data_IF_812620778241
#
_entry.id   IF_812620778241
#
_cell.length_a   1.000
_cell.length_b   1.000
_cell.length_c   1.000
_cell.angle_alpha   90.00
_cell.angle_beta   90.00
_cell.angle_gamma   90.00
#
_symmetry.space_group_name_H-M   'P 1'
#
loop_
_entity.id
_entity.type
_entity.pdbx_description
1 polymer ?
#
# COMPACT_ATOMS: atom_id res chain seq x y z
N UNK A 1 -20.19 0.00 -22.84
CA UNK A 1 -19.66 0.97 -22.15
C UNK A 1 -19.11 0.49 -20.57
N UNK A 2 -17.37 0.82 -20.46
CA UNK A 2 -16.83 0.62 -19.63
C UNK A 2 -17.35 1.26 -18.02
N UNK A 3 -18.00 -0.43 -17.42
CA UNK A 3 -18.52 0.32 -15.81
C UNK A 3 -17.48 0.18 -15.25
N UNK A 4 -16.89 1.55 -14.72
CA UNK A 4 -16.08 2.12 -13.90
C UNK A 4 -16.52 1.42 -12.52
N UNK A 5 -15.42 0.63 -11.51
CA UNK A 5 -15.64 0.38 -10.15
C UNK A 5 -15.94 1.53 -9.30
N UNK A 6 -16.84 2.59 -9.91
CA UNK A 6 -17.04 4.06 -9.30
C UNK A 6 -17.98 3.52 -8.06
N UNK A 7 -18.97 2.64 -8.15
CA UNK A 7 -20.48 1.86 -7.38
C UNK A 7 -19.45 1.04 -6.56
N UNK A 8 -18.42 0.67 -5.94
CA UNK A 8 -18.13 -0.19 -5.00
C UNK A 8 -17.82 0.61 -3.73
N UNK A 9 -18.03 -0.08 -2.53
CA UNK A 9 -17.74 0.38 -1.21
C UNK A 9 -16.11 0.70 -1.32
N UNK A 10 -15.97 1.60 -0.71
CA UNK A 10 -14.63 2.45 -0.15
C UNK A 10 -13.71 1.37 -0.33
N UNK A 11 -13.82 0.31 1.40
CA UNK A 11 -13.16 -0.61 2.01
C UNK A 11 -12.91 -1.98 0.22
N UNK A 12 -13.86 -2.10 0.15
CA UNK A 12 -13.57 -3.40 -1.17
C UNK A 12 -12.94 -2.90 -2.46
N UNK A 13 -12.96 -1.71 -3.11
CA UNK A 13 -12.21 -0.98 -3.66
C UNK A 13 -10.38 -0.62 -3.14
N UNK A 14 -10.58 -0.38 -2.02
CA UNK A 14 -9.24 -0.28 -1.21
C UNK A 14 -8.21 -1.59 -1.34
N UNK A 15 -8.90 -2.34 -0.81
CA UNK A 15 -8.51 -3.99 -0.86
C UNK A 15 -8.24 -4.82 -2.22
N UNK A 16 -8.42 -4.23 -3.14
CA UNK A 16 -8.77 -4.34 -4.86
C UNK A 16 -7.54 -3.85 -5.18
N UNK A 17 -7.19 -2.30 -4.62
CA UNK A 17 -6.02 -1.45 -5.29
C UNK A 17 -4.80 -1.65 -4.23
N UNK A 18 -4.91 -2.10 -3.11
CA UNK A 18 -4.03 -3.10 -2.50
C UNK A 18 -3.34 -4.59 -3.21
N UNK A 19 -4.26 -5.11 -3.22
CA UNK A 19 -4.04 -6.61 -4.03
C UNK A 19 -3.49 -6.25 -5.33
N UNK A 20 -3.36 -5.33 -5.85
CA UNK A 20 -2.12 -4.85 -7.53
C UNK A 20 -1.09 -4.60 -6.63
N UNK A 21 -0.95 -4.44 -5.86
CA UNK A 21 0.20 -4.23 -5.36
C UNK A 21 1.28 -3.06 -5.80
N UNK A 22 0.76 -2.21 -6.52
CA UNK A 22 1.34 -1.21 -6.77
C UNK A 22 2.17 -0.16 -5.90
N UNK A 23 3.25 0.70 -5.91
CA UNK A 23 4.02 0.79 -5.55
C UNK A 23 4.16 2.34 -4.96
N UNK A 24 3.60 3.16 -6.28
CA UNK A 24 3.01 5.06 -6.14
C UNK A 24 1.85 5.14 -6.39
N UNK A 25 1.29 6.42 -7.22
CA UNK A 25 0.22 6.61 -7.32
C UNK A 25 0.70 6.59 -8.74
N UNK A 26 1.74 6.80 -9.72
CA UNK A 26 2.23 6.99 -11.24
C UNK A 26 1.98 5.98 -11.49
N UNK A 27 2.16 5.37 -10.32
CA UNK A 27 2.11 3.06 -11.39
C UNK A 27 0.72 3.20 -11.19
N UNK A 28 -0.15 3.76 -10.03
CA UNK A 28 -1.89 3.42 -10.13
C UNK A 28 -2.48 4.13 -11.57
N UNK A 29 -1.78 5.16 -11.61
CA UNK A 29 -2.35 5.94 -12.46
C UNK A 29 -1.97 5.66 -14.27
N UNK A 30 -1.01 4.83 -14.55
CA UNK A 30 -0.99 4.10 -15.53
C UNK A 30 -1.51 2.78 -15.27
N UNK A 31 -1.90 2.12 -14.63
CA UNK A 31 -2.39 0.73 -14.96
C UNK A 31 -3.60 0.57 -15.57
N UNK A 32 -3.33 0.18 -17.03
CA UNK A 32 -4.30 -0.07 -17.23
C UNK A 32 -5.29 -1.54 -17.27
N UNK A 33 -6.02 -1.83 -16.86
CA UNK A 33 -7.24 -2.83 -16.82
C UNK A 33 -7.86 -3.31 -18.18
N UNK A 34 -7.86 -4.35 -18.32
CA UNK A 34 -8.57 -4.53 -19.84
C UNK A 34 -9.85 -5.59 -18.93
N UNK A 35 -10.78 -4.96 -18.69
CA UNK A 35 -12.15 -5.79 -18.01
C UNK A 35 -13.07 -4.47 -17.39
N UNK A 36 -14.26 -4.93 -16.98
CA UNK A 36 -15.25 -4.35 -16.55
C UNK A 36 -14.77 -4.01 -14.54
N UNK A 37 -13.86 -4.10 -14.20
CA UNK A 37 -13.02 -4.00 -12.91
C UNK A 37 -11.63 -3.15 -12.68
N UNK A 38 -12.25 -1.90 -13.55
CA UNK A 38 -11.27 -1.30 -13.46
C UNK A 38 -11.73 -0.17 -12.51
N UNK A 39 -10.70 0.48 -11.55
CA UNK A 39 -10.26 0.99 -9.81
C UNK A 39 -10.78 2.26 -10.75
N UNK A 40 -11.16 3.30 -10.57
CA UNK A 40 -11.16 5.02 -10.76
C UNK A 40 -9.90 5.55 -10.67
N UNK A 41 -9.43 6.48 -11.38
CA UNK A 41 -8.25 6.76 -11.17
C UNK A 41 -8.27 8.30 -10.37
N UNK A 42 -9.42 8.40 -10.56
CA UNK A 42 -9.84 9.46 -9.28
C UNK A 42 -10.67 9.01 -7.87
N UNK A 43 -9.90 7.71 -7.21
CA UNK A 43 -10.50 7.56 -6.23
C UNK A 43 -10.83 8.35 -4.61
N UNK A 44 -10.00 9.66 -4.68
CA UNK A 44 -9.89 10.68 -3.85
C UNK A 44 -11.26 11.76 -4.15
N UNK A 45 -11.55 11.24 -5.43
CA UNK A 45 -13.25 12.12 -5.74
C UNK A 45 -14.10 11.19 -5.85
N UNK A 46 -14.06 9.66 -5.85
CA UNK A 46 -15.10 8.64 -5.60
C UNK A 46 -15.07 8.48 -4.12
N UNK A 47 -14.07 8.38 -3.51
CA UNK A 47 -14.59 8.16 -1.95
C UNK A 47 -14.16 8.95 -0.87
N UNK A 48 -14.05 10.69 -1.16
CA UNK A 48 -14.06 11.95 -0.69
C UNK A 48 -14.21 11.89 0.78
N UNK A 49 -15.18 11.26 0.93
CA UNK A 49 -15.82 11.25 2.92
C UNK A 49 -14.53 9.68 3.62
N UNK A 50 -14.30 8.89 3.67
CA UNK A 50 -13.56 7.96 3.72
C UNK A 50 -12.05 7.75 2.96
N UNK A 51 -11.34 8.82 1.93
CA UNK A 51 -10.16 8.69 1.52
C UNK A 51 -9.30 9.01 2.43
N UNK A 52 -8.55 8.46 2.99
CA UNK A 52 -7.46 8.72 3.81
C UNK A 52 -5.97 9.00 3.37
N UNK A 53 -6.22 9.57 1.96
CA UNK A 53 -4.84 9.51 0.88
C UNK A 53 -4.21 7.96 0.41
N UNK A 54 -3.43 8.66 -0.71
CA UNK A 54 -2.53 7.72 -1.36
C UNK A 54 -1.85 6.46 -0.79
N UNK A 55 -1.25 6.77 0.76
CA UNK A 55 -0.55 5.81 1.33
C UNK A 55 -1.25 5.04 2.27
N UNK A 56 -2.52 5.31 2.37
CA UNK A 56 -3.50 4.16 2.95
C UNK A 56 -3.96 3.87 1.80
N UNK A 57 -4.55 4.30 0.86
CA UNK A 57 -5.51 3.70 -0.35
C UNK A 57 -4.31 2.39 -0.92
N UNK A 58 -3.07 2.71 -1.55
CA UNK A 58 -2.14 1.71 -1.74
C UNK A 58 -1.30 0.79 -0.79
N UNK A 59 -2.04 1.13 0.16
CA UNK A 59 -0.95 -0.01 1.81
C UNK A 59 0.20 0.24 1.94
N UNK A 60 0.73 2.08 1.47
CA UNK A 60 2.45 1.82 1.55
C UNK A 60 2.69 2.53 2.85
N UNK A 61 2.04 2.96 3.98
CA UNK A 61 2.00 3.49 5.33
C UNK A 61 1.65 1.98 5.79
N UNK A 62 2.39 1.55 6.73
CA UNK A 62 2.32 0.31 7.99
C UNK A 62 1.45 1.94 9.64
N UNK A 63 0.36 1.49 9.89
CA UNK A 63 -0.11 2.36 11.04
C UNK A 63 1.09 2.59 12.01
N UNK A 64 0.99 3.40 12.58
CA UNK A 64 2.48 3.69 13.58
C UNK A 64 2.74 2.52 14.78
N UNK A 65 1.67 1.64 15.30
CA UNK A 65 2.00 0.99 15.60
C UNK A 65 2.48 -0.27 15.56
N UNK A 66 2.15 -0.55 13.85
CA UNK A 66 2.78 -1.49 13.46
C UNK A 66 4.29 -1.43 12.79
N UNK A 67 4.51 -0.27 12.65
CA UNK A 67 5.80 0.17 11.83
C UNK A 67 6.41 0.30 13.76
N UNK A 68 6.13 1.07 14.83
CA UNK A 68 6.81 0.94 15.73
C UNK A 68 6.93 -0.55 16.05
N UNK A 69 6.56 -1.45 16.15
CA UNK A 69 6.76 -2.62 16.38
C UNK A 69 7.72 -3.36 15.65
N UNK A 70 8.09 -3.28 14.62
CA UNK A 70 8.61 -3.68 13.50
C UNK A 70 10.06 -3.27 13.80
N UNK A 71 10.12 -1.73 14.15
CA UNK A 71 11.60 -0.95 14.51
C UNK A 71 11.91 -0.98 15.84
N UNK A 72 11.39 -1.78 16.92
CA UNK A 72 11.57 -1.98 18.32
C UNK A 72 12.48 -2.80 18.42
N UNK A 73 12.66 -3.87 17.80
CA UNK A 73 14.11 -5.07 18.36
C UNK A 73 14.92 -4.66 17.27
N UNK A 74 14.79 -3.33 16.76
CA UNK A 74 16.53 -2.77 15.54
C UNK A 74 16.97 -1.47 16.50
N UNK A 75 16.29 -1.14 18.06
CA UNK A 75 16.78 -0.47 18.63
C UNK A 75 17.70 0.52 18.15
N UNK A 76 17.02 1.64 17.63
CA UNK A 76 17.70 2.30 16.44
C UNK A 76 17.75 3.61 17.74
N UNK A 77 18.55 4.20 17.88
CA UNK A 77 18.93 5.22 18.72
C UNK A 77 19.40 6.45 17.99
N UNK A 78 19.13 6.81 16.73
CA UNK A 78 19.81 7.64 15.68
C UNK A 78 18.79 7.89 14.70
N UNK A 79 18.86 8.55 14.22
CA UNK A 79 17.91 9.39 12.53
C UNK A 79 19.46 8.35 11.49
N UNK A 80 20.65 8.61 12.14
CA UNK A 80 21.92 8.17 11.48
C UNK A 80 21.56 6.84 10.68
N UNK A 81 21.00 5.93 12.00
CA UNK A 81 21.19 4.37 11.99
C UNK A 81 20.08 3.88 11.16
N UNK A 82 19.15 5.08 11.20
CA UNK A 82 17.98 4.54 10.48
C UNK A 82 18.01 4.94 8.78
N UNK A 83 18.72 6.08 8.29
CA UNK A 83 19.11 6.53 7.34
C UNK A 83 19.89 5.54 6.44
N UNK A 84 20.67 4.89 7.18
CA UNK A 84 21.68 3.78 7.14
C UNK A 84 20.96 2.34 6.73
N UNK A 85 20.00 2.29 7.51
CA UNK A 85 19.41 1.03 7.52
C UNK A 85 18.33 1.29 6.04
N UNK A 86 17.94 2.03 6.03
CA UNK A 86 16.99 2.50 4.99
C UNK A 86 18.27 2.80 3.01
N UNK A 87 19.33 2.93 3.09
CA UNK A 87 20.07 3.34 2.24
C UNK A 87 21.22 1.56 2.22
N UNK A 88 21.31 0.59 3.21
CA UNK A 88 21.77 -0.69 3.11
C UNK A 88 20.44 -1.28 1.91
N UNK A 89 19.45 -0.77 2.08
CA UNK A 89 18.45 -1.71 1.06
C UNK A 89 18.19 -3.24 1.61
N UNK A 90 18.38 -3.50 2.79
CA UNK A 90 17.69 -4.61 3.20
C UNK A 90 16.71 -4.82 2.99
N UNK A 91 16.87 -5.94 1.90
CA UNK A 91 15.86 -6.25 1.20
C UNK A 91 14.43 -6.73 1.86
N UNK A 92 13.69 -5.51 2.07
CA UNK A 92 12.00 -5.34 2.51
C UNK A 92 11.45 -5.98 1.32
N UNK A 93 11.82 -7.65 0.95
CA UNK A 93 10.91 -7.98 -0.32
C UNK A 93 9.46 -8.11 0.24
N UNK A 94 8.74 -7.31 -0.88
CA UNK A 94 6.82 -7.31 -0.85
C UNK A 94 7.36 -9.23 -0.82
N UNK A 95 6.50 -9.93 -0.10
CA UNK A 95 6.37 -10.88 0.74
C UNK A 95 6.00 -11.86 -1.01
N UNK A 96 7.12 -12.29 -2.00
CA UNK A 96 6.46 -12.56 -3.06
C UNK A 96 5.78 -13.57 -3.04
N UNK A 97 4.98 -13.28 -4.46
CA UNK A 97 3.76 -14.47 -4.71
C UNK A 97 2.76 -15.09 -4.33
N UNK A 98 1.74 -15.07 -4.89
CA UNK A 98 0.25 -14.92 -4.59
C UNK A 98 -0.29 -14.87 -3.35
N UNK A 99 -1.73 -14.43 -3.82
CA UNK A 99 -2.55 -13.41 -3.14
C UNK A 99 -2.43 -14.32 -1.38
N UNK A 100 -2.97 -12.88 -0.39
CA UNK A 100 -3.39 -12.95 0.49
C UNK A 100 -2.21 -12.95 1.86
N UNK A 101 -3.25 -12.03 2.69
CA UNK A 101 -2.87 -12.31 4.15
C UNK A 101 -1.67 -11.58 4.69
N UNK A 102 -2.06 -10.46 5.77
CA UNK A 102 -1.16 -9.85 6.93
C UNK A 102 -0.09 -9.68 6.80
N UNK A 103 -0.03 -8.22 7.35
CA UNK A 103 1.44 -7.46 7.39
C UNK A 103 1.55 -8.07 8.90
N UNK A 104 2.52 -8.84 9.22
CA UNK A 104 2.84 -9.98 9.98
C UNK A 104 4.93 -9.46 9.84
N UNK A 105 5.07 -8.83 10.38
CA UNK A 105 6.35 -8.54 10.10
C UNK A 105 7.31 -9.73 10.78
N UNK A 106 8.76 -10.04 10.59
CA UNK A 106 9.00 -10.91 11.10
C UNK A 106 10.91 -10.40 10.83
N UNK A 107 11.82 -10.21 11.33
CA UNK A 107 12.86 -10.22 11.64
C UNK A 107 13.82 -11.80 11.43
N UNK A 108 14.64 -11.80 10.18
CA UNK A 108 15.58 -12.84 10.41
C UNK A 108 16.85 -12.31 11.46
#
# INVERSE_FOLDING_TARGET
PRRVMAELPFATAREKARSMGFSSQEEFEEYDCAGAYQLPKNPDVVWAEDWGGWGDWLGLMLPYDHARASLAPLALQSEGEYRELKAAGEAWQPMGGSAWTTHALRLR
#
